data_IF_012628480234
#
_entry.id   IF_012628480234
#
_cell.length_a   1.000
_cell.length_b   1.000
_cell.length_c   1.000
_cell.angle_alpha   90.00
_cell.angle_beta   90.00
_cell.angle_gamma   90.00
#
_symmetry.space_group_name_H-M   'P 1'
#
loop_
_entity.id
_entity.type
_entity.pdbx_description
1 polymer ?
#
# COMPACT_ATOMS: atom_id res chain seq x y z
N UNK A 1 -25.20 -12.03 -13.83
CA UNK A 1 -24.50 -12.63 -12.69
C UNK A 1 -22.82 -11.88 -12.74
N UNK A 2 -22.61 -11.10 -11.62
CA UNK A 2 -21.35 -10.61 -11.36
C UNK A 2 -19.65 -11.34 -11.37
N UNK A 3 -19.01 -11.47 -12.25
CA UNK A 3 -17.94 -12.53 -12.05
C UNK A 3 -17.09 -12.15 -10.68
N UNK A 4 -17.38 -11.92 -9.48
CA UNK A 4 -16.87 -10.91 -8.54
C UNK A 4 -15.60 -11.63 -8.14
N UNK A 5 -15.19 -13.21 -7.92
CA UNK A 5 -13.77 -13.34 -7.56
C UNK A 5 -12.51 -12.83 -8.26
N UNK A 6 -13.02 -12.60 -9.32
CA UNK A 6 -11.10 -12.65 -9.95
C UNK A 6 -11.13 -11.07 -10.44
N UNK A 7 -11.75 -10.14 -10.26
CA UNK A 7 -11.89 -8.81 -10.08
C UNK A 7 -11.83 -8.06 -8.62
N UNK A 8 -11.84 -8.88 -7.37
CA UNK A 8 -11.83 -8.15 -5.92
C UNK A 8 -10.04 -7.64 -5.93
N UNK A 9 -9.26 -8.50 -6.40
CA UNK A 9 -7.71 -7.82 -6.01
C UNK A 9 -7.05 -7.60 -7.10
N UNK A 10 -7.49 -6.86 -7.51
CA UNK A 10 -6.92 -6.39 -9.24
C UNK A 10 -6.52 -4.75 -8.66
N UNK A 11 -6.94 -4.03 -7.45
CA UNK A 11 -6.21 -2.98 -7.77
C UNK A 11 -6.06 -2.53 -5.92
N UNK A 12 -4.72 -1.75 -5.96
CA UNK A 12 -4.69 -1.45 -4.27
C UNK A 12 -4.03 -0.52 -4.27
N UNK A 13 -4.47 0.61 -3.16
CA UNK A 13 -3.75 1.40 -2.97
C UNK A 13 -2.70 1.60 -1.73
N UNK A 14 -1.45 1.64 -1.49
CA UNK A 14 -0.34 1.48 -0.54
C UNK A 14 -0.03 2.61 0.01
N UNK A 15 0.10 3.07 1.29
CA UNK A 15 1.27 3.95 1.52
C UNK A 15 1.93 3.40 2.96
N UNK A 16 2.75 4.14 3.62
CA UNK A 16 3.21 4.08 4.89
C UNK A 16 2.93 4.77 5.86
N UNK A 17 2.65 4.04 7.35
CA UNK A 17 2.23 4.69 8.05
C UNK A 17 3.02 5.22 9.23
N UNK A 18 3.60 5.81 9.45
CA UNK A 18 4.63 6.03 11.01
C UNK A 18 5.74 7.23 10.84
N UNK A 19 6.90 6.93 10.80
CA UNK A 19 7.42 6.04 12.21
C UNK A 19 6.44 6.26 13.67
N UNK A 20 6.77 5.39 14.18
CA UNK A 20 6.11 5.29 15.63
C UNK A 20 7.06 4.65 16.68
N UNK A 21 6.85 5.63 18.09
CA UNK A 21 8.22 5.82 18.69
C UNK A 21 7.86 4.22 19.16
N UNK A 22 7.39 3.57 19.69
CA UNK A 22 7.77 2.68 20.84
C UNK A 22 7.92 0.91 19.95
N UNK A 23 7.76 0.95 18.31
CA UNK A 23 8.32 -0.68 18.03
C UNK A 23 9.46 -0.44 18.46
N UNK A 24 9.67 -1.84 18.79
CA UNK A 24 11.43 -2.12 19.30
C UNK A 24 11.82 -2.70 17.55
N UNK A 25 11.29 -3.91 17.15
CA UNK A 25 11.96 -4.29 15.55
C UNK A 25 11.81 -3.64 14.23
N UNK A 26 9.77 -3.06 14.66
CA UNK A 26 9.14 -2.58 13.88
C UNK A 26 8.75 -0.93 14.19
N UNK A 27 9.27 0.08 13.13
CA UNK A 27 8.78 1.26 13.71
C UNK A 27 7.63 1.75 12.65
N UNK A 28 7.28 1.24 11.47
CA UNK A 28 6.19 1.35 10.05
C UNK A 28 5.53 0.60 10.28
N UNK A 29 4.35 1.13 9.38
CA UNK A 29 3.54 0.11 8.70
C UNK A 29 3.09 0.20 7.35
N UNK A 30 3.28 -0.45 6.43
CA UNK A 30 3.28 -0.86 4.61
C UNK A 30 1.38 -1.09 4.53
N UNK A 31 0.19 -0.06 4.51
CA UNK A 31 -0.66 -0.26 4.34
C UNK A 31 -1.50 -0.20 3.22
N UNK A 32 -1.77 -1.34 2.62
CA UNK A 32 -2.25 -2.24 1.60
C UNK A 32 -3.66 -1.97 1.78
N UNK A 33 -4.77 -1.20 0.53
CA UNK A 33 -5.88 -1.12 1.15
C UNK A 33 -7.03 -1.53 -0.48
N UNK A 34 -7.53 -2.35 -0.56
CA UNK A 34 -7.74 -3.30 -2.09
C UNK A 34 -9.04 -2.04 -2.05
N UNK A 35 -9.04 -1.38 -3.27
CA UNK A 35 -9.77 -0.16 -3.89
C UNK A 35 -11.29 -1.35 -4.32
N UNK A 36 -11.36 -2.26 -4.01
CA UNK A 36 -12.71 -2.45 -4.74
C UNK A 36 -13.68 -3.16 -2.87
N UNK A 37 -12.87 -3.80 -2.31
CA UNK A 37 -13.86 -4.30 -0.73
C UNK A 37 -12.80 -3.98 0.24
N UNK A 38 -13.96 -4.02 1.06
CA UNK A 38 -13.26 -3.51 2.45
C UNK A 38 -11.58 -4.23 3.03
N UNK A 39 -10.39 -5.01 2.20
CA UNK A 39 -9.73 -5.67 2.26
C UNK A 39 -8.26 -4.55 3.15
N UNK A 40 -7.92 -4.81 3.84
CA UNK A 40 -6.54 -4.20 4.25
C UNK A 40 -5.77 -4.89 4.86
N UNK A 41 -4.18 -5.08 3.90
CA UNK A 41 -3.40 -5.36 4.76
C UNK A 41 -2.57 -4.59 5.47
N UNK A 42 -1.65 -4.79 6.83
CA UNK A 42 -1.15 -4.25 7.69
C UNK A 42 0.38 -5.02 7.56
N UNK A 43 1.42 -4.46 6.71
CA UNK A 43 2.55 -5.19 6.86
C UNK A 43 3.59 -4.32 7.57
N UNK A 44 3.95 -4.84 8.79
CA UNK A 44 4.91 -4.23 9.61
C UNK A 44 6.80 -4.35 8.92
N UNK A 45 6.98 -2.77 9.18
CA UNK A 45 8.39 -2.73 8.32
C UNK A 45 9.11 -1.63 9.08
N UNK A 46 10.65 -0.86 9.04
CA UNK A 46 10.97 0.13 9.18
C UNK A 46 11.41 1.52 7.82
N UNK A 47 11.33 2.56 9.26
CA UNK A 47 11.87 3.57 7.85
C UNK A 47 12.62 2.88 7.02
N UNK A 48 13.49 2.46 7.43
CA UNK A 48 14.89 2.30 6.33
C UNK A 48 14.64 0.84 5.37
N UNK A 49 13.22 1.33 5.41
CA UNK A 49 13.37 0.04 4.15
C UNK A 49 13.41 0.70 2.74
N UNK A 50 13.69 -0.14 1.74
CA UNK A 50 14.34 0.75 0.18
C UNK A 50 12.81 0.03 -0.50
N UNK A 51 13.16 0.35 -1.64
CA UNK A 51 11.93 0.30 -3.00
C UNK A 51 12.09 -1.02 -3.07
N UNK A 52 13.37 -1.97 -2.87
CA UNK A 52 13.51 -3.69 -2.97
C UNK A 52 12.94 -4.43 -2.14
N UNK A 53 12.96 -3.88 -0.68
CA UNK A 53 12.77 -4.44 0.41
C UNK A 53 11.36 -4.26 0.29
N UNK A 54 10.44 -3.43 0.31
CA UNK A 54 9.12 -2.60 0.17
C UNK A 54 8.56 -4.17 -1.10
N UNK A 55 9.10 -4.30 -1.83
CA UNK A 55 8.52 -4.96 -3.07
C UNK A 55 8.60 -5.91 -2.67
N UNK A 56 9.17 -6.52 -2.32
CA UNK A 56 9.42 -8.43 -1.29
C UNK A 56 8.43 -8.06 -0.37
N UNK A 57 8.18 -7.28 0.10
CA UNK A 57 6.99 -7.91 1.34
C UNK A 57 5.71 -7.83 0.65
N UNK A 58 5.18 -6.70 -0.63
CA UNK A 58 4.22 -7.09 -1.46
C UNK A 58 3.97 -8.36 -1.92
N UNK A 59 4.80 -8.78 -2.62
CA UNK A 59 5.18 -9.86 -3.55
C UNK A 59 4.62 -11.11 -2.47
N UNK A 60 5.38 -11.13 -1.22
CA UNK A 60 4.94 -11.96 -0.49
C UNK A 60 3.64 -12.10 0.24
N UNK A 61 3.32 -10.82 0.91
CA UNK A 61 1.61 -10.87 1.49
C UNK A 61 0.67 -10.38 0.68
N UNK A 62 0.86 -10.18 -0.69
CA UNK A 62 -0.18 -9.26 -1.38
C UNK A 62 -0.39 -10.23 -2.78
N UNK A 63 1.02 -10.48 -3.45
CA UNK A 63 0.85 -10.90 -4.85
C UNK A 63 0.76 -12.12 -4.38
N UNK A 64 1.72 -13.04 -3.87
CA UNK A 64 1.70 -14.60 -4.07
C UNK A 64 0.58 -15.19 -3.60
N UNK A 65 -0.35 -14.08 -2.35
CA UNK A 65 -1.41 -15.05 -1.78
C UNK A 65 -2.53 -14.61 -2.65
N UNK A 66 -2.69 -13.46 -3.40
CA UNK A 66 -3.90 -12.99 -4.10
C UNK A 66 -3.55 -12.76 -5.75
N UNK A 67 -2.92 -12.85 -5.99
CA UNK A 67 -2.46 -12.73 -7.22
C UNK A 67 -1.53 -11.45 -7.79
N UNK A 68 -1.11 -10.97 -8.60
CA UNK A 68 -0.72 -9.84 -9.58
C UNK A 68 -1.98 -9.05 -9.91
N UNK A 69 -1.85 -7.76 -9.35
CA UNK A 69 -3.02 -7.01 -9.44
C UNK A 69 -2.87 -5.92 -10.64
N UNK A 70 -3.56 -5.04 -11.21
CA UNK A 70 -3.72 -4.55 -12.22
C UNK A 70 -3.37 -3.03 -12.15
N UNK A 71 -3.00 -2.28 -11.32
CA UNK A 71 -3.12 -0.96 -10.50
C UNK A 71 -2.55 -1.12 -8.83
N UNK A 72 -1.67 -0.22 -9.22
CA UNK A 72 -1.49 0.26 -7.35
C UNK A 72 -1.44 1.61 -7.91
N UNK A 73 -2.43 2.09 -6.83
CA UNK A 73 -1.73 3.57 -6.35
C UNK A 73 -1.19 4.05 -4.78
N UNK A 74 -0.19 4.73 -5.53
CA UNK A 74 0.74 5.47 -4.26
C UNK A 74 0.78 6.89 -3.59
N UNK A 75 1.24 7.36 -3.11
CA UNK A 75 1.97 8.96 -2.62
C UNK A 75 3.34 8.79 -3.30
N UNK A 76 4.02 10.33 -3.48
CA UNK A 76 5.49 10.32 -3.50
C UNK A 76 6.30 9.75 -3.25
N UNK A 77 5.96 8.73 -2.06
CA UNK A 77 7.61 8.75 -1.30
C UNK A 77 8.28 8.21 -2.21
N UNK A 78 9.38 8.53 -1.80
CA UNK A 78 10.76 8.29 -2.94
C UNK A 78 11.28 6.96 -3.04
N UNK A 79 10.71 5.75 -2.23
CA UNK A 79 10.82 4.23 -2.36
C UNK A 79 9.95 3.80 -3.77
N UNK A 80 8.71 4.76 -3.72
CA UNK A 80 7.46 4.63 -5.06
C UNK A 80 7.61 5.29 -6.10
N UNK A 81 8.59 6.53 -5.83
CA UNK A 81 8.96 7.69 -6.94
C UNK A 81 10.81 6.95 -7.87
N UNK A 82 11.23 5.30 -7.18
CA UNK A 82 12.33 5.03 -7.51
C UNK A 82 11.99 4.56 -8.82
N UNK A 83 13.17 4.28 -9.32
CA UNK A 83 13.53 3.58 -10.97
C UNK A 83 12.96 2.61 -10.71
N UNK A 84 13.95 1.41 -9.49
CA UNK A 84 13.85 0.39 -9.61
C UNK A 84 12.25 0.05 -9.23
N UNK A 85 11.17 0.39 -8.53
CA UNK A 85 10.06 0.40 -7.94
C UNK A 85 9.10 0.85 -9.63
N UNK A 86 9.28 1.76 -10.37
CA UNK A 86 8.75 2.05 -11.88
C UNK A 86 9.19 1.06 -12.52
N UNK A 87 10.22 0.56 -12.72
CA UNK A 87 10.59 -0.57 -13.50
C UNK A 87 10.11 -1.99 -13.67
N UNK A 88 10.11 -2.33 -12.28
CA UNK A 88 9.67 -3.51 -11.67
C UNK A 88 7.90 -3.69 -11.88
N UNK A 89 7.59 -2.45 -11.44
CA UNK A 89 5.85 -2.96 -11.61
C UNK A 89 5.43 -2.74 -13.60
N UNK A 90 6.37 -2.28 -14.25
CA UNK A 90 6.32 -2.17 -15.34
C UNK A 90 6.52 -3.45 -16.10
N UNK A 91 7.41 -4.18 -15.60
CA UNK A 91 7.29 -5.49 -16.07
C UNK A 91 6.92 -6.44 -15.72
N UNK A 92 5.91 -6.16 -14.45
CA UNK A 92 4.72 -7.24 -13.82
C UNK A 92 3.49 -7.08 -14.58
N UNK A 93 3.57 -5.98 -15.29
CA UNK A 93 2.68 -5.46 -15.78
C UNK A 93 1.41 -4.64 -15.17
N UNK A 94 1.50 -3.88 -14.25
CA UNK A 94 1.47 -3.53 -12.88
C UNK A 94 1.44 -1.83 -13.68
N UNK A 95 -0.19 -1.39 -13.83
CA UNK A 95 0.02 0.21 -14.09
C UNK A 95 0.29 0.78 -12.49
N UNK A 96 0.62 1.93 -12.68
CA UNK A 96 1.29 3.09 -11.57
C UNK A 96 0.58 3.84 -11.51
N UNK A 97 0.27 4.68 -10.44
CA UNK A 97 -0.47 6.10 -10.49
C UNK A 97 -0.31 6.73 -9.37
N UNK A 98 0.70 7.68 -9.22
CA UNK A 98 1.12 8.30 -8.09
C UNK A 98 0.27 9.54 -8.13
N UNK A 99 -0.82 9.09 -6.31
CA UNK A 99 -1.64 10.29 -6.29
C UNK A 99 -0.60 12.04 -5.79
N UNK A 100 -1.20 13.11 -6.36
CA UNK A 100 -0.42 14.22 -6.06
C UNK A 100 -1.03 14.64 -4.60
N UNK A 101 -0.50 15.35 -3.90
CA UNK A 101 -1.33 15.78 -2.82
C UNK A 101 -2.38 17.00 -2.78
N UNK A 102 -3.34 16.59 -2.38
CA UNK A 102 -4.55 17.73 -2.96
C UNK A 102 -5.40 17.39 -3.88
N UNK A 103 -4.65 16.10 -4.45
CA UNK A 103 -5.76 15.56 -5.59
C UNK A 103 -6.22 14.37 -4.93
N UNK A 104 -7.54 14.78 -5.92
CA UNK A 104 -8.81 13.74 -5.30
C UNK A 104 -9.38 13.16 -5.92
N UNK A 105 -8.76 12.64 -7.08
CA UNK A 105 -8.86 12.00 -8.32
C UNK A 105 -9.27 10.30 -8.23
N UNK A 106 -8.35 9.61 -7.77
CA UNK A 106 -8.21 8.55 -6.82
C UNK A 106 -9.22 8.20 -5.99
N UNK A 107 -8.78 6.85 -6.02
CA UNK A 107 -10.58 6.04 -5.23
C UNK A 107 -10.46 6.79 -3.57
N UNK A 108 -11.60 7.72 -3.67
CA UNK A 108 -11.71 8.48 -2.26
C UNK A 108 -11.76 7.47 -1.13
N UNK A 109 -12.60 6.78 -1.55
CA UNK A 109 -12.80 5.36 -0.39
C UNK A 109 -11.55 4.79 0.12
N UNK A 110 -10.20 4.56 -0.64
CA UNK A 110 -9.24 3.95 0.19
C UNK A 110 -8.36 4.94 0.76
N UNK A 111 -8.27 6.11 -0.09
CA UNK A 111 -8.20 7.43 1.30
C UNK A 111 -8.72 7.47 2.05
N UNK A 112 -9.76 7.32 2.08
CA UNK A 112 -10.87 7.62 3.47
C UNK A 112 -10.08 6.69 4.64
N UNK A 113 -9.99 5.50 4.26
CA UNK A 113 -9.79 4.29 5.02
C UNK A 113 -8.04 4.40 5.27
N UNK A 114 -7.31 4.53 4.96
CA UNK A 114 -6.12 5.03 5.00
C UNK A 114 -5.96 5.92 6.21
N UNK A 115 -6.74 7.23 6.51
CA UNK A 115 -6.90 8.53 6.89
C UNK A 115 -7.29 8.04 8.49
N UNK A 116 -8.13 7.20 8.39
CA UNK A 116 -8.98 6.50 9.34
C UNK A 116 -7.91 5.35 10.34
N UNK A 117 -7.37 4.76 9.58
CA UNK A 117 -6.37 3.62 10.43
C UNK A 117 -5.51 4.40 10.72
N UNK A 118 -4.47 5.52 10.02
CA UNK A 118 -3.74 6.58 11.08
C UNK A 118 -4.08 7.26 12.06
N UNK A 119 -5.48 7.33 12.24
CA UNK A 119 -5.60 7.79 13.40
C UNK A 119 -5.92 6.27 14.59
N UNK A 120 -6.69 5.68 14.10
CA UNK A 120 -6.47 4.22 14.87
C UNK A 120 -5.35 3.56 15.42
N UNK A 121 -4.48 3.85 14.61
CA UNK A 121 -3.30 3.02 14.87
C UNK A 121 -2.14 3.78 15.95
N UNK A 122 -2.22 5.37 15.56
CA UNK A 122 -1.83 6.15 15.83
C UNK A 122 -2.60 5.83 17.56
N UNK A 123 -3.69 6.49 18.08
CA UNK A 123 -4.31 6.34 19.50
C UNK A 123 -3.76 5.00 19.61
N UNK A 124 -3.72 3.75 19.64
CA UNK A 124 -3.46 2.35 20.03
C UNK A 124 -1.62 2.32 20.15
N UNK A 125 -1.07 2.79 19.16
CA UNK A 125 0.10 2.78 19.62
C UNK A 125 0.92 3.74 20.88
N UNK A 126 0.29 4.52 20.80
CA UNK A 126 1.13 6.25 21.52
C UNK A 126 -0.16 6.40 22.90
N UNK A 127 -0.33 5.03 23.29
CA UNK A 127 -0.80 5.01 24.77
C UNK A 127 0.22 5.02 25.78
#
# INVERSE_FOLDING_TARGET
MLPLPTEIFTSYAINFMGPFTKAKTYDTVLVVVNRAVSYCGLIPTTTKATAMTTMELLQNYIFTPHGVPTLIVSDADPRFTSRFWRQTLKTMGIEHIMAAPGHHQTNGQAERKIRELKTALRTVINR
#
